data_IF_039709481663
#
_entry.id   IF_039709481663
#
_cell.length_a   1.000
_cell.length_b   1.000
_cell.length_c   1.000
_cell.angle_alpha   90.00
_cell.angle_beta   90.00
_cell.angle_gamma   90.00
#
_symmetry.space_group_name_H-M   'P 1'
#
loop_
_entity.id
_entity.type
_entity.pdbx_description
1 polymer ?
#
# COMPACT_ATOMS: atom_id res chain seq x y z
N UNK A 1 -32.17 -8.66 103.15
CA UNK A 1 -32.42 -9.66 102.34
C UNK A 1 -33.51 -8.52 101.34
N UNK A 2 -32.67 -8.69 100.21
CA UNK A 2 -33.07 -8.31 98.44
C UNK A 2 -32.46 -7.08 98.17
N UNK A 3 -31.42 -7.06 97.25
CA UNK A 3 -30.79 -6.28 96.18
C UNK A 3 -31.76 -5.66 95.72
N UNK A 4 -31.61 -4.44 95.04
CA UNK A 4 -32.32 -3.82 94.10
C UNK A 4 -30.96 -3.46 93.29
N UNK A 5 -31.05 -4.12 91.84
CA UNK A 5 -30.08 -3.77 90.84
C UNK A 5 -30.73 -2.80 89.70
N UNK A 6 -29.78 -1.40 89.62
CA UNK A 6 -30.68 -0.14 89.31
C UNK A 6 -29.82 -0.55 87.92
N UNK A 7 -30.49 -0.50 87.14
CA UNK A 7 -30.41 -0.43 85.44
C UNK A 7 -29.79 1.11 84.85
N UNK A 8 -28.80 1.14 84.66
CA UNK A 8 -28.46 2.16 83.78
C UNK A 8 -28.68 1.79 82.34
N UNK A 9 -29.34 3.00 81.77
CA UNK A 9 -29.48 2.60 80.43
C UNK A 9 -28.78 4.23 80.07
N UNK A 10 -27.62 3.72 79.38
CA UNK A 10 -26.93 4.64 78.88
C UNK A 10 -27.42 4.63 77.18
N UNK A 11 -27.82 6.07 76.90
CA UNK A 11 -28.49 6.64 75.69
C UNK A 11 -27.56 6.78 74.84
N UNK A 12 -27.13 6.10 73.40
CA UNK A 12 -26.00 6.12 72.87
C UNK A 12 -26.73 6.93 71.45
N UNK A 13 -26.54 8.09 71.43
CA UNK A 13 -26.72 9.14 70.26
C UNK A 13 -25.58 8.93 69.52
N UNK A 14 -26.24 7.83 68.28
CA UNK A 14 -25.44 7.72 67.09
C UNK A 14 -25.94 8.97 65.96
N UNK A 15 -24.62 9.65 65.96
CA UNK A 15 -24.27 10.97 65.00
C UNK A 15 -23.75 10.20 63.84
N UNK A 16 -25.14 9.81 62.90
CA UNK A 16 -24.62 9.69 61.60
C UNK A 16 -24.22 10.54 60.96
N UNK A 17 -22.64 10.26 60.33
CA UNK A 17 -21.86 11.34 59.77
C UNK A 17 -22.31 10.45 58.48
N UNK A 18 -23.29 11.12 57.60
CA UNK A 18 -22.97 10.80 56.23
C UNK A 18 -21.75 11.15 55.69
N UNK A 19 -21.36 10.17 55.20
CA UNK A 19 -19.98 9.79 54.22
C UNK A 19 -20.55 9.96 53.16
N UNK A 20 -21.21 11.21 52.45
CA UNK A 20 -21.09 11.24 51.20
C UNK A 20 -19.69 10.53 50.35
N UNK A 21 -19.66 9.39 49.94
CA UNK A 21 -18.68 9.39 48.50
C UNK A 21 -19.35 10.42 47.58
N UNK A 22 -17.76 11.24 47.46
CA UNK A 22 -17.90 11.79 45.86
C UNK A 22 -18.03 10.19 45.17
N UNK A 23 -18.87 9.97 44.55
CA UNK A 23 -18.89 9.35 43.45
C UNK A 23 -18.20 9.97 42.40
N UNK A 24 -17.01 9.72 42.32
CA UNK A 24 -15.96 10.02 41.45
C UNK A 24 -16.71 9.27 40.49
N UNK A 25 -17.25 10.65 39.23
CA UNK A 25 -17.21 9.95 37.81
C UNK A 25 -15.88 9.23 37.56
N UNK A 26 -15.60 8.23 37.35
CA UNK A 26 -14.64 7.76 36.56
C UNK A 26 -14.86 7.51 35.30
N UNK A 27 -15.09 8.44 34.60
CA UNK A 27 -14.68 8.63 33.58
C UNK A 27 -13.44 8.32 33.40
N UNK A 28 -12.98 7.06 33.50
CA UNK A 28 -11.69 6.86 33.12
C UNK A 28 -11.42 7.09 31.55
N UNK A 29 -11.16 8.76 31.36
CA UNK A 29 -10.33 8.99 30.46
C UNK A 29 -9.33 8.42 30.08
N UNK A 30 -9.42 7.27 29.50
CA UNK A 30 -8.14 7.19 28.68
C UNK A 30 -7.35 7.81 28.43
N UNK A 31 -6.31 8.23 29.40
CA UNK A 31 -5.00 9.55 29.24
C UNK A 31 -4.59 9.08 27.51
N UNK A 32 -5.19 10.12 26.79
CA UNK A 32 -4.82 10.19 25.63
C UNK A 32 -3.44 10.35 25.04
N UNK A 33 -3.08 9.21 24.39
CA UNK A 33 -1.46 9.37 24.01
C UNK A 33 -1.00 10.04 23.24
N UNK A 34 0.26 10.73 24.05
CA UNK A 34 0.82 12.14 23.34
C UNK A 34 1.11 11.82 22.12
N UNK A 35 1.23 12.57 21.17
CA UNK A 35 1.32 12.49 19.59
C UNK A 35 2.48 12.25 19.57
N UNK A 36 3.97 12.56 20.24
CA UNK A 36 5.51 12.49 20.33
C UNK A 36 5.08 10.99 20.62
N UNK A 37 4.34 10.26 21.33
CA UNK A 37 4.37 8.72 22.41
C UNK A 37 4.19 7.59 20.80
N UNK A 38 3.50 8.38 19.98
CA UNK A 38 2.70 7.57 18.67
C UNK A 38 3.59 6.45 18.19
N UNK A 39 3.69 5.47 18.04
CA UNK A 39 4.68 4.76 17.18
C UNK A 39 3.98 4.16 15.92
N UNK A 40 4.15 3.90 14.64
CA UNK A 40 3.68 3.17 13.62
C UNK A 40 4.56 2.30 13.20
N UNK A 41 4.36 1.51 12.40
CA UNK A 41 4.56 -0.09 11.93
C UNK A 41 4.38 0.71 10.77
N UNK A 42 5.30 0.21 10.05
CA UNK A 42 5.21 0.24 8.39
C UNK A 42 5.97 -1.29 8.01
N UNK A 43 5.30 -2.13 7.26
CA UNK A 43 5.85 -2.85 6.15
C UNK A 43 5.93 -2.99 4.64
N UNK A 44 6.60 -2.83 4.25
CA UNK A 44 6.75 -2.81 2.57
C UNK A 44 6.92 -3.84 1.95
N UNK A 45 6.25 -4.24 1.25
CA UNK A 45 7.00 -5.59 0.01
C UNK A 45 8.64 -5.86 -0.15
N UNK A 46 8.98 -4.29 -0.58
CA UNK A 46 10.37 -4.27 -0.83
C UNK A 46 10.66 -2.75 -0.93
N UNK A 47 12.19 -2.89 -0.86
CA UNK A 47 12.99 -1.40 -0.83
C UNK A 47 13.94 -1.64 -2.07
N UNK A 48 14.10 -3.02 -2.79
CA UNK A 48 14.97 -3.07 -4.46
C UNK A 48 13.94 -2.57 -5.08
N UNK A 49 12.99 -1.57 -5.33
CA UNK A 49 11.96 -0.85 -5.99
C UNK A 49 12.09 0.26 -5.78
N UNK A 50 12.35 1.25 -6.54
CA UNK A 50 12.73 3.01 -6.50
C UNK A 50 11.02 3.50 -6.15
N UNK A 51 10.45 2.38 -6.62
CA UNK A 51 8.52 3.16 -6.19
C UNK A 51 8.48 3.28 -4.86
N UNK A 52 8.56 2.04 -4.14
CA UNK A 52 8.74 1.76 -2.96
C UNK A 52 9.41 2.77 -1.94
N UNK A 53 11.46 3.43 -2.19
CA UNK A 53 11.73 3.84 -1.95
C UNK A 53 11.17 5.33 -1.55
N UNK A 54 10.34 5.60 -2.59
CA UNK A 54 9.80 7.26 -2.70
C UNK A 54 8.27 7.24 -1.43
N UNK A 55 7.83 6.17 -1.58
CA UNK A 55 6.34 5.84 -0.81
C UNK A 55 7.53 5.73 0.89
N UNK A 56 8.45 5.28 1.09
CA UNK A 56 9.14 5.41 2.55
C UNK A 56 9.52 6.72 2.58
N UNK A 57 10.34 7.91 1.53
CA UNK A 57 10.99 9.04 1.82
C UNK A 57 9.44 10.05 1.98
N UNK A 58 8.46 9.64 1.85
CA UNK A 58 6.76 10.32 2.06
C UNK A 58 6.72 9.91 3.17
N UNK A 59 6.77 8.85 3.41
CA UNK A 59 5.97 8.27 5.00
C UNK A 59 7.11 9.16 5.83
N UNK A 60 8.64 9.14 6.04
CA UNK A 60 9.49 9.54 6.78
C UNK A 60 9.46 11.50 6.79
N UNK A 61 8.83 12.10 5.79
CA UNK A 61 8.92 13.15 5.52
C UNK A 61 7.53 13.83 6.23
N UNK A 62 6.61 13.13 6.02
CA UNK A 62 5.02 13.38 6.67
C UNK A 62 5.35 13.43 8.62
N UNK A 63 5.90 11.95 8.92
CA UNK A 63 5.91 11.49 9.90
C UNK A 63 6.99 12.60 10.74
N UNK A 64 8.00 13.15 10.65
CA UNK A 64 8.56 13.93 10.74
C UNK A 64 8.47 15.43 11.00
N UNK A 65 7.49 16.08 10.25
CA UNK A 65 6.42 16.70 10.73
C UNK A 65 5.47 16.51 11.45
N UNK A 66 4.52 15.37 11.78
CA UNK A 66 3.70 14.88 12.43
C UNK A 66 4.13 15.03 14.10
N UNK A 67 5.28 15.16 13.91
CA UNK A 67 6.09 14.29 15.08
C UNK A 67 6.21 13.21 15.95
N UNK A 68 5.83 12.39 14.87
CA UNK A 68 5.13 10.57 15.18
C UNK A 68 6.43 9.36 15.20
N UNK A 69 6.74 8.76 15.56
CA UNK A 69 7.89 7.61 15.15
C UNK A 69 6.99 6.40 14.31
N UNK A 70 8.30 6.59 13.34
CA UNK A 70 8.02 4.90 12.58
C UNK A 70 9.47 4.26 12.28
N UNK A 71 8.60 2.81 12.42
CA UNK A 71 9.29 1.70 12.61
C UNK A 71 9.06 0.50 11.13
N UNK A 72 10.35 0.57 10.17
CA UNK A 72 10.45 0.15 8.75
C UNK A 72 10.52 -1.70 8.86
N UNK A 73 9.45 -2.01 8.62
CA UNK A 73 10.09 -3.49 7.85
C UNK A 73 10.32 -3.56 6.33
N UNK A 74 11.33 -4.16 5.96
CA UNK A 74 11.05 -4.32 4.36
C UNK A 74 11.28 -6.06 4.01
N UNK A 75 10.20 -6.34 3.27
CA UNK A 75 10.02 -7.52 3.45
C UNK A 75 10.54 -8.26 1.94
N UNK A 76 11.49 -7.78 1.49
CA UNK A 76 12.31 -8.14 -0.05
C UNK A 76 11.33 -9.47 -0.42
N UNK A 77 10.10 -8.76 -0.81
CA UNK A 77 9.42 -9.66 -1.53
C UNK A 77 9.06 -11.20 -1.15
N UNK A 78 9.35 -11.49 -0.43
CA UNK A 78 9.49 -12.41 0.61
C UNK A 78 7.77 -12.54 1.48
N UNK A 79 6.66 -13.13 1.24
CA UNK A 79 5.50 -12.91 1.69
C UNK A 79 5.66 -13.68 3.33
N UNK A 80 6.27 -14.85 3.44
CA UNK A 80 6.57 -15.45 4.26
C UNK A 80 7.16 -14.30 5.68
N UNK A 81 8.51 -13.29 5.03
CA UNK A 81 9.22 -13.05 5.88
C UNK A 81 8.27 -11.45 6.16
N UNK A 82 7.49 -11.54 5.06
CA UNK A 82 6.37 -10.16 5.30
C UNK A 82 5.27 -10.41 6.23
N UNK A 83 5.16 -11.66 6.89
CA UNK A 83 4.20 -12.12 8.17
C UNK A 83 5.12 -12.04 9.32
N UNK A 84 6.53 -12.53 9.27
CA UNK A 84 6.94 -12.61 10.54
C UNK A 84 6.99 -10.73 10.93
N UNK A 85 7.53 -10.08 10.03
CA UNK A 85 7.89 -8.92 9.73
C UNK A 85 6.83 -8.13 10.68
N UNK A 86 5.42 -8.54 10.12
CA UNK A 86 4.30 -7.69 10.62
C UNK A 86 4.14 -8.37 12.01
N UNK A 87 4.20 -9.19 12.20
CA UNK A 87 3.90 -10.24 13.98
C UNK A 87 5.18 -9.49 15.12
N UNK A 88 6.00 -9.06 14.39
CA UNK A 88 7.57 -8.59 14.99
C UNK A 88 6.76 -6.86 15.55
N UNK A 89 6.53 -6.77 14.50
CA UNK A 89 5.93 -4.69 14.24
C UNK A 89 4.93 -5.16 15.85
N UNK A 90 4.16 -5.94 15.64
CA UNK A 90 3.14 -5.69 16.66
C UNK A 90 3.30 -6.03 18.09
N UNK A 91 4.34 -7.24 17.84
CA UNK A 91 4.95 -7.36 19.49
C UNK A 91 5.65 -6.26 19.79
N UNK A 92 6.14 -5.25 19.21
CA UNK A 92 6.88 -3.71 19.09
C UNK A 92 5.75 -3.01 19.79
N UNK A 93 4.98 -3.55 20.01
CA UNK A 93 3.98 -2.65 20.35
C UNK A 93 3.70 -1.18 20.05
N UNK A 94 3.72 -0.82 18.32
CA UNK A 94 2.84 -0.53 17.54
C UNK A 94 1.58 0.17 17.90
N UNK A 95 1.13 1.43 17.69
CA UNK A 95 0.17 1.84 17.99
C UNK A 95 -0.76 1.76 16.55
N UNK A 96 -0.24 1.65 15.34
CA UNK A 96 -1.12 1.65 13.99
C UNK A 96 0.04 0.87 13.12
N UNK A 97 -0.68 0.56 12.07
CA UNK A 97 0.27 -0.27 10.98
C UNK A 97 -0.43 0.01 9.67
N UNK A 98 1.01 0.36 8.86
CA UNK A 98 0.73 0.89 7.28
C UNK A 98 1.27 -0.54 6.81
N UNK A 99 0.55 -1.08 5.66
CA UNK A 99 0.77 -2.17 5.17
C UNK A 99 1.09 -1.96 3.71
N UNK A 100 2.24 -2.50 2.66
CA UNK A 100 2.18 -2.58 1.49
C UNK A 100 2.22 -3.45 1.31
N UNK A 101 1.61 -5.00 0.61
CA UNK A 101 1.43 -6.26 0.57
C UNK A 101 2.27 -7.04 -0.64
N UNK A 102 3.15 -7.48 -0.23
CA UNK A 102 3.76 -8.72 -1.18
C UNK A 102 2.87 -9.54 -1.51
N UNK A 103 2.49 -10.26 -1.04
CA UNK A 103 1.09 -10.97 -1.48
C UNK A 103 -0.03 -10.58 -0.59
N UNK A 104 -1.51 -9.98 -1.26
CA UNK A 104 -2.67 -10.05 -1.02
C UNK A 104 -3.24 -10.88 0.10
N UNK A 105 -3.39 -12.39 -0.02
CA UNK A 105 -3.96 -13.47 0.52
C UNK A 105 -2.68 -13.73 1.64
N UNK A 106 -1.29 -13.85 1.78
CA UNK A 106 -0.24 -14.67 2.72
C UNK A 106 -0.53 -13.41 3.92
N UNK A 107 -0.50 -12.03 3.58
CA UNK A 107 -0.49 -10.98 4.63
C UNK A 107 -2.03 -10.93 5.79
N UNK A 108 -2.71 -11.52 5.22
CA UNK A 108 -4.28 -11.73 5.66
C UNK A 108 -4.24 -12.60 7.44
N UNK A 109 -3.59 -13.14 7.49
CA UNK A 109 -3.33 -13.86 8.82
C UNK A 109 -2.67 -12.55 10.24
N UNK A 110 -1.45 -12.07 9.65
CA UNK A 110 -1.12 -10.93 9.99
C UNK A 110 -2.05 -9.94 10.16
N UNK A 111 -2.83 -9.59 9.33
CA UNK A 111 -3.83 -8.31 9.45
C UNK A 111 -4.73 -8.93 10.10
N UNK A 112 -5.40 -10.21 10.65
CA UNK A 112 -6.73 -10.63 11.79
C UNK A 112 -5.68 -10.40 13.30
N UNK A 113 -4.25 -10.95 13.55
CA UNK A 113 -4.04 -10.88 14.60
C UNK A 113 -3.81 -9.18 15.21
N UNK A 114 -3.51 -8.14 14.01
CA UNK A 114 -3.49 -6.79 14.70
C UNK A 114 -4.86 -6.47 14.59
N UNK A 115 -5.56 -6.73 13.94
CA UNK A 115 -7.34 -6.75 14.32
C UNK A 115 -7.79 -6.92 15.41
N UNK A 116 -7.54 -8.33 16.20
CA UNK A 116 -7.88 -8.91 17.45
C UNK A 116 -6.82 -8.21 18.89
N UNK A 117 -5.95 -7.10 18.06
CA UNK A 117 -5.08 -6.60 19.29
C UNK A 117 -5.54 -4.81 18.90
N UNK A 118 -6.46 -4.79 18.20
CA UNK A 118 -7.39 -3.66 18.38
C UNK A 118 -6.48 -2.33 17.47
N UNK A 119 -4.96 -3.03 16.91
CA UNK A 119 -4.05 -2.29 15.99
C UNK A 119 -5.07 -1.79 14.47
N UNK A 120 -5.09 -0.43 14.44
CA UNK A 120 -5.87 -0.20 13.08
C UNK A 120 -4.61 0.22 12.27
N UNK A 121 -5.20 -0.59 11.20
CA UNK A 121 -4.30 -1.01 10.16
C UNK A 121 -5.23 -0.46 8.54
N UNK A 122 -3.44 0.50 7.85
CA UNK A 122 -3.69 1.21 6.53
C UNK A 122 -2.87 0.64 5.29
N UNK A 123 -3.99 0.28 4.50
CA UNK A 123 -3.19 -0.23 3.46
C UNK A 123 -2.79 0.82 2.33
N UNK A 124 -1.46 0.37 1.31
CA UNK A 124 -0.71 1.03 0.48
C UNK A 124 -0.51 0.78 -0.61
N UNK A 125 -0.79 0.97 -1.76
CA UNK A 125 -0.46 0.97 -3.17
C UNK A 125 -1.12 -0.77 -3.27
N UNK A 126 -1.39 -1.57 -2.58
CA UNK A 126 -2.02 -3.13 -2.32
C UNK A 126 -2.83 -3.57 -1.86
N UNK A 127 -3.66 -4.15 -1.89
CA UNK A 127 -5.00 -4.33 -1.10
C UNK A 127 -4.76 -5.53 -0.47
N UNK A 128 -5.41 -5.92 0.89
CA UNK A 128 -5.44 -7.46 1.60
C UNK A 128 -6.61 -8.19 0.86
N UNK A 129 -6.69 -8.95 0.88
CA UNK A 129 -7.67 -10.50 0.68
C UNK A 129 -8.62 -9.79 1.58
N UNK A 130 -8.33 -10.02 2.61
CA UNK A 130 -8.61 -10.56 4.25
C UNK A 130 -8.49 -9.74 5.45
N UNK A 131 -9.16 -9.48 6.28
CA UNK A 131 -9.04 -8.51 7.71
C UNK A 131 -9.79 -7.08 7.45
N UNK A 132 -9.81 -6.25 8.81
CA UNK A 132 -10.02 -5.32 8.76
C UNK A 132 -9.25 -3.86 8.27
N UNK A 133 -9.72 -2.98 7.76
CA UNK A 133 -8.82 -1.84 6.88
C UNK A 133 -9.34 -0.80 7.24
N UNK A 134 -8.95 -0.10 7.79
CA UNK A 134 -8.85 1.60 7.87
C UNK A 134 -9.40 2.01 6.75
N UNK A 135 -8.62 2.09 6.22
CA UNK A 135 -8.04 2.91 4.83
C UNK A 135 -7.29 2.13 4.42
N UNK A 136 -7.85 2.50 2.79
CA UNK A 136 -6.74 1.66 1.13
C UNK A 136 -6.13 3.10 0.61
N UNK A 137 -5.12 3.32 0.51
CA UNK A 137 -4.62 4.27 -0.27
C UNK A 137 -3.44 4.04 -1.46
N UNK A 138 -4.35 3.96 -2.95
CA UNK A 138 -3.42 3.61 -3.88
C UNK A 138 -4.07 4.31 -5.14
N UNK A 139 -2.87 4.04 -6.55
CA UNK A 139 -3.54 4.54 -7.45
C UNK A 139 -4.54 3.82 -7.92
N UNK A 140 -5.39 4.41 -9.14
CA UNK A 140 -6.23 3.82 -9.94
C UNK A 140 -5.91 2.74 -10.87
N UNK A 141 -5.20 1.46 -10.20
CA UNK A 141 -4.62 0.65 -11.39
C UNK A 141 -5.37 0.23 -12.49
N UNK A 142 -6.54 -0.02 -11.73
CA UNK A 142 -7.37 -0.19 -13.31
C UNK A 142 -7.65 0.49 -14.81
N UNK A 143 -7.88 1.74 -14.16
CA UNK A 143 -7.39 3.16 -15.02
C UNK A 143 -6.49 3.71 -15.37
N UNK A 144 -4.91 2.93 -14.80
CA UNK A 144 -3.84 3.25 -14.96
C UNK A 144 -3.74 1.76 -16.28
N UNK A 145 -4.22 0.89 -16.14
CA UNK A 145 -4.05 -0.25 -16.81
C UNK A 145 -4.96 0.04 -18.64
N UNK A 146 -5.87 0.65 -18.73
CA UNK A 146 -6.78 1.10 -19.61
C UNK A 146 -5.91 2.00 -19.79
N UNK A 147 -5.42 3.26 -19.49
CA UNK A 147 -4.65 4.02 -20.19
C UNK A 147 -3.46 3.50 -21.10
N UNK A 148 -2.78 2.45 -20.60
CA UNK A 148 -1.80 1.71 -21.19
C UNK A 148 -2.29 1.20 -22.45
N UNK A 149 -3.60 0.46 -22.30
CA UNK A 149 -3.73 -0.23 -23.53
C UNK A 149 -4.57 0.87 -24.75
N UNK A 150 -5.20 2.00 -24.08
CA UNK A 150 -5.53 2.77 -24.48
C UNK A 150 -4.42 4.14 -25.67
N UNK A 151 -3.42 3.93 -25.39
CA UNK A 151 -2.40 4.75 -25.53
C UNK A 151 -2.10 3.67 -26.72
N UNK A 152 -1.69 2.30 -26.57
CA UNK A 152 -1.51 1.58 -27.86
C UNK A 152 -2.11 1.58 -29.23
N UNK A 153 -3.58 1.30 -28.89
CA UNK A 153 -4.89 1.73 -29.73
C UNK A 153 -4.95 3.02 -30.98
N UNK A 154 -4.67 3.81 -29.59
CA UNK A 154 -4.12 5.47 -30.25
C UNK A 154 -3.09 5.55 -31.12
N UNK A 155 -1.88 4.73 -31.02
CA UNK A 155 -0.66 5.15 -31.53
C UNK A 155 -0.54 4.04 -32.97
N UNK A 156 -1.44 2.76 -32.73
CA UNK A 156 -0.85 1.38 -33.94
C UNK A 156 -2.49 1.04 -34.60
N UNK A 157 -3.58 1.92 -33.82
CA UNK A 157 -4.88 1.14 -34.44
C UNK A 157 -5.11 -0.40 -33.44
N UNK A 158 -6.42 -0.24 -34.21
CA UNK A 158 -6.52 -2.24 -33.81
C UNK A 158 -6.17 -3.19 -34.57
N UNK A 159 -6.59 -4.09 -33.63
CA UNK A 159 -5.74 -5.50 -34.17
C UNK A 159 -4.18 -5.57 -34.15
N UNK A 160 -3.40 -4.32 -33.05
CA UNK A 160 -2.29 -4.53 -33.14
C UNK A 160 -1.47 -5.42 -32.47
N UNK A 161 -0.42 -6.19 -32.64
CA UNK A 161 0.04 -7.29 -31.78
C UNK A 161 0.75 -6.96 -31.17
N UNK A 162 0.71 -7.18 -29.91
CA UNK A 162 1.39 -6.37 -28.28
C UNK A 162 1.22 -7.80 -27.39
N UNK A 163 2.31 -7.38 -26.77
CA UNK A 163 2.39 -8.54 -25.34
C UNK A 163 2.69 -7.47 -24.20
N UNK A 164 2.02 -8.57 -23.10
CA UNK A 164 2.00 -8.12 -21.67
C UNK A 164 3.10 -8.29 -20.47
N UNK A 165 3.62 -7.75 -20.31
CA UNK A 165 4.53 -8.30 -19.13
C UNK A 165 4.14 -7.94 -17.59
N UNK A 166 3.73 -8.81 -16.68
CA UNK A 166 2.97 -8.94 -15.74
C UNK A 166 3.85 -8.96 -14.66
N UNK A 167 3.37 -8.21 -13.39
CA UNK A 167 3.75 -8.37 -12.08
C UNK A 167 3.74 -9.55 -11.39
N UNK A 168 4.10 -9.55 -9.77
CA UNK A 168 4.23 -10.69 -9.52
C UNK A 168 2.23 -11.39 -9.27
N UNK A 169 2.39 -12.17 -9.26
CA UNK A 169 0.58 -13.14 -9.13
C UNK A 169 -0.08 -12.58 -8.19
N UNK A 170 0.52 -12.48 -7.10
CA UNK A 170 -0.26 -12.48 -5.51
C UNK A 170 -0.21 -11.03 -5.52
N UNK A 171 0.03 -10.00 -5.88
CA UNK A 171 0.25 -8.44 -5.58
C UNK A 171 -1.52 -8.19 -6.86
N UNK A 172 -1.89 -7.51 -5.43
CA UNK A 172 -3.26 -7.11 -6.16
C UNK A 172 -3.28 -5.96 -7.25
N UNK A 173 -2.49 -5.22 -7.54
CA UNK A 173 -1.69 -4.24 -8.41
C UNK A 173 -1.33 -5.03 -9.93
N UNK A 174 -0.88 -6.10 -9.91
CA UNK A 174 -0.65 -6.98 -11.01
C UNK A 174 -1.90 -7.17 -11.77
N UNK A 175 -3.26 -7.76 -10.83
CA UNK A 175 -4.78 -8.70 -10.97
C UNK A 175 -5.63 -6.93 -12.03
N UNK A 176 -5.33 -5.83 -10.95
CA UNK A 176 -5.80 -4.46 -11.20
C UNK A 176 -5.36 -3.89 -12.48
N UNK A 177 -4.07 -3.44 -13.13
CA UNK A 177 -3.42 -2.91 -14.03
C UNK A 177 -3.51 -4.19 -15.07
N UNK A 178 -3.35 -5.33 -15.08
CA UNK A 178 -3.95 -6.09 -16.09
C UNK A 178 -5.11 -6.17 -16.42
N UNK A 179 -5.99 -6.31 -15.32
CA UNK A 179 -7.67 -6.11 -15.77
C UNK A 179 -8.06 -4.72 -16.93
N UNK A 180 -7.35 -3.80 -16.50
CA UNK A 180 -7.54 -2.64 -16.69
C UNK A 180 -6.97 -2.74 -18.34
N UNK A 181 -5.87 -3.25 -18.76
CA UNK A 181 -5.31 -2.80 -19.91
C UNK A 181 -6.11 -4.22 -21.02
N UNK A 182 -6.70 -5.18 -20.27
CA UNK A 182 -7.47 -6.28 -20.91
C UNK A 182 -8.95 -5.77 -21.37
N UNK A 183 -9.86 -4.70 -20.48
CA UNK A 183 -10.62 -3.93 -20.53
C UNK A 183 -10.68 -3.64 -22.58
N UNK A 184 -9.50 -2.92 -22.63
CA UNK A 184 -9.10 -2.42 -23.82
C UNK A 184 -9.04 -3.47 -24.44
N UNK A 185 -7.72 -3.92 -24.16
CA UNK A 185 -6.76 -5.01 -25.41
C UNK A 185 -7.50 -5.73 -25.98
N UNK A 186 -8.63 -6.80 -25.42
CA UNK A 186 -9.49 -7.75 -25.52
C UNK A 186 -10.47 -7.17 -26.73
N UNK A 187 -11.02 -6.14 -26.86
CA UNK A 187 -11.33 -5.57 -27.47
C UNK A 187 -11.07 -5.04 -29.08
N UNK A 188 -9.83 -4.53 -28.70
CA UNK A 188 -8.62 -3.95 -30.04
C UNK A 188 -7.31 -4.33 -30.28
N UNK A 189 -6.80 -4.51 -29.24
CA UNK A 189 -5.89 -5.37 -29.47
C UNK A 189 -5.24 -6.67 -29.62
N UNK A 190 -4.44 -7.42 -30.80
CA UNK A 190 -3.78 -9.06 -30.71
C UNK A 190 -2.97 -9.27 -29.38
N UNK A 191 -3.08 -9.28 -28.38
CA UNK A 191 -2.52 -10.07 -27.44
C UNK A 191 -1.29 -11.54 -27.43
N UNK A 192 -0.26 -11.37 -28.21
CA UNK A 192 0.12 -12.57 -28.37
C UNK A 192 0.74 -12.95 -27.76
N UNK A 193 1.47 -12.69 -26.45
CA UNK A 193 1.78 -12.76 -25.02
C UNK A 193 1.09 -12.40 -23.79
N UNK A 194 1.52 -12.56 -22.70
CA UNK A 194 1.08 -12.43 -21.59
C UNK A 194 2.17 -13.09 -20.96
N UNK A 195 2.92 -12.51 -20.02
CA UNK A 195 3.91 -13.31 -19.32
C UNK A 195 4.53 -12.38 -18.03
N UNK A 196 4.30 -13.54 -16.49
CA UNK A 196 4.96 -12.27 -15.56
C UNK A 196 6.43 -12.83 -15.83
N UNK A 197 6.85 -11.47 -15.43
CA UNK A 197 8.43 -10.70 -14.95
C UNK A 197 8.52 -9.91 -13.51
N UNK A 198 7.79 -10.55 -12.92
CA UNK A 198 7.39 -10.25 -11.07
C UNK A 198 8.04 -8.61 -10.94
N UNK A 199 7.73 -7.86 -11.46
CA UNK A 199 8.16 -6.31 -11.42
C UNK A 199 9.53 -6.17 -11.56
N UNK A 200 10.69 -7.07 -12.08
CA UNK A 200 12.06 -7.22 -11.88
C UNK A 200 12.25 -6.77 -13.44
N UNK A 201 13.69 -5.72 -13.17
CA UNK A 201 14.42 -5.05 -14.57
C UNK A 201 14.75 -7.10 -15.37
N UNK A 202 15.58 -7.38 -14.84
CA UNK A 202 16.53 -8.60 -15.09
C UNK A 202 15.48 -9.47 -15.73
N UNK A 203 14.36 -9.62 -14.91
CA UNK A 203 13.14 -10.83 -15.58
C UNK A 203 12.08 -9.88 -17.02
N UNK A 204 12.14 -8.74 -16.89
CA UNK A 204 11.79 -7.86 -17.55
C UNK A 204 12.75 -7.71 -18.92
N UNK A 205 13.92 -7.96 -19.31
CA UNK A 205 14.53 -8.08 -20.18
C UNK A 205 14.75 -9.33 -20.53
N UNK A 206 14.57 -10.58 -19.41
CA UNK A 206 14.71 -12.07 -20.36
C UNK A 206 13.46 -12.36 -20.96
N UNK A 207 12.64 -12.11 -20.07
CA UNK A 207 11.18 -12.23 -20.35
C UNK A 207 10.49 -11.90 -22.19
N UNK A 208 11.19 -10.84 -22.03
CA UNK A 208 10.98 -9.89 -23.55
C UNK A 208 12.04 -10.54 -24.25
N UNK A 209 13.06 -10.90 -24.11
CA UNK A 209 13.88 -11.57 -25.05
C UNK A 209 13.07 -12.59 -25.93
N UNK A 210 12.18 -13.71 -24.69
CA UNK A 210 11.95 -14.67 -25.32
C UNK A 210 10.65 -14.15 -26.36
N UNK A 211 9.77 -13.55 -25.51
CA UNK A 211 8.57 -12.60 -26.85
C UNK A 211 8.49 -12.41 -27.60
N UNK A 212 10.23 -11.43 -28.23
CA UNK A 212 10.37 -11.14 -29.36
C UNK A 212 11.00 -12.29 -30.29
N UNK A 213 11.54 -13.25 -29.56
CA UNK A 213 11.77 -14.84 -30.36
C UNK A 213 10.75 -15.07 -30.91
N UNK A 214 9.78 -15.06 -30.07
CA UNK A 214 8.81 -15.86 -30.57
C UNK A 214 7.70 -15.66 -31.06
N UNK A 215 7.92 -13.97 -31.26
CA UNK A 215 6.58 -13.03 -31.74
C UNK A 215 7.36 -11.94 -32.22
N UNK A 216 7.94 -11.76 -33.57
CA UNK A 216 8.73 -10.94 -34.29
C UNK A 216 8.22 -9.49 -34.92
N UNK A 217 7.10 -9.97 -34.74
CA UNK A 217 5.81 -8.77 -35.46
C UNK A 217 5.39 -7.96 -34.49
N UNK A 218 5.43 -8.30 -33.26
CA UNK A 218 5.03 -7.40 -32.50
C UNK A 218 5.47 -5.97 -31.87
N UNK A 219 4.33 -4.69 -31.87
CA UNK A 219 4.65 -3.97 -32.27
C UNK A 219 4.76 -2.60 -31.00
N UNK A 220 3.99 -3.20 -29.83
CA UNK A 220 4.08 -2.69 -28.64
C UNK A 220 4.56 -4.03 -27.39
N UNK A 221 4.60 -3.43 -26.32
CA UNK A 221 4.95 -4.35 -24.49
C UNK A 221 4.44 -3.18 -24.10
N UNK A 222 3.15 -4.06 -23.27
CA UNK A 222 2.94 -3.08 -21.98
C UNK A 222 3.18 -3.92 -20.38
N UNK A 223 4.16 -3.05 -20.11
CA UNK A 223 4.88 -3.41 -18.90
C UNK A 223 3.86 -3.20 -17.34
N UNK A 224 3.60 -4.00 -16.93
CA UNK A 224 2.80 -3.36 -15.26
C UNK A 224 3.82 -2.53 -14.73
N UNK A 225 4.82 -2.09 -14.59
CA UNK A 225 6.02 -1.36 -13.94
C UNK A 225 7.01 -0.99 -14.79
N UNK A 226 7.69 0.14 -14.20
CA UNK A 226 8.74 0.44 -14.89
C UNK A 226 10.20 0.26 -14.77
N UNK A 227 10.13 -0.91 -13.96
CA UNK A 227 11.58 -1.75 -14.35
C UNK A 227 11.17 -2.86 -14.84
N UNK A 228 10.52 -3.40 -15.30
CA UNK A 228 10.39 -4.59 -16.21
C UNK A 228 10.01 -3.82 -17.44
N UNK A 229 9.53 -2.35 -17.72
CA UNK A 229 9.81 -1.43 -19.21
C UNK A 229 10.99 -1.33 -19.51
N UNK A 230 11.77 -0.81 -18.33
CA UNK A 230 13.19 -0.80 -18.14
C UNK A 230 14.01 -1.84 -18.91
N UNK A 231 13.95 -3.10 -18.59
CA UNK A 231 14.41 -4.30 -19.35
C UNK A 231 13.61 -4.65 -20.35
N UNK A 232 12.57 -4.40 -20.12
CA UNK A 232 12.31 -4.51 -22.10
C UNK A 232 12.44 -3.40 -23.02
N UNK A 233 12.91 -2.57 -22.62
CA UNK A 233 13.55 -1.41 -23.51
C UNK A 233 14.93 -1.73 -23.96
N UNK A 234 15.69 -2.65 -23.10
CA UNK A 234 17.14 -3.16 -23.27
C UNK A 234 17.02 -4.27 -24.19
N UNK A 235 15.50 -5.11 -24.10
CA UNK A 235 15.65 -6.09 -24.97
C UNK A 235 15.68 -5.98 -26.26
N UNK A 236 14.58 -4.90 -26.19
CA UNK A 236 14.09 -4.52 -27.87
C UNK A 236 15.07 -3.85 -28.49
N UNK A 237 16.08 -3.17 -27.77
CA UNK A 237 17.13 -2.41 -28.79
C UNK A 237 16.89 -1.09 -29.79
N UNK A 238 17.62 -1.63 -31.05
CA UNK A 238 16.94 -1.02 -32.07
C UNK A 238 15.69 -1.52 -33.28
N UNK A 239 14.95 -2.28 -32.56
CA UNK A 239 13.84 -3.13 -32.96
C UNK A 239 12.60 -1.70 -32.93
N UNK A 240 11.77 -1.49 -33.85
CA UNK A 240 10.40 -0.91 -34.17
C UNK A 240 9.02 -1.38 -33.16
N UNK A 241 9.48 -1.69 -31.71
CA UNK A 241 8.64 -1.82 -30.98
C UNK A 241 8.48 -1.28 -29.74
N UNK A 242 7.45 -0.35 -29.46
CA UNK A 242 7.64 0.66 -28.33
C UNK A 242 6.84 0.31 -27.10
N UNK A 243 7.78 0.15 -25.62
CA UNK A 243 7.72 -0.18 -24.07
C UNK A 243 6.82 0.95 -23.54
N UNK A 244 5.69 0.44 -23.26
CA UNK A 244 4.80 1.23 -22.25
C UNK A 244 5.23 0.87 -20.71
N UNK A 245 5.69 1.29 -19.69
CA UNK A 245 5.32 1.67 -18.37
C UNK A 245 4.94 1.63 -17.52
N UNK A 246 4.54 1.85 -16.25
CA UNK A 246 4.00 2.12 -15.19
C UNK A 246 4.58 1.88 -13.83
N UNK A 247 4.75 3.57 -13.48
CA UNK A 247 5.00 4.17 -11.85
C UNK A 247 5.28 5.64 -11.93
N UNK A 248 6.29 5.63 -13.20
CA UNK A 248 7.36 7.31 -13.57
C UNK A 248 8.11 7.05 -12.95
N UNK A 249 8.65 6.43 -12.41
CA UNK A 249 10.06 6.47 -11.92
C UNK A 249 11.24 7.16 -12.42
N UNK A 250 11.87 7.62 -11.96
CA UNK A 250 13.26 8.53 -12.34
C UNK A 250 14.21 7.85 -13.75
N UNK A 251 14.26 6.94 -13.23
CA UNK A 251 15.02 6.27 -14.53
C UNK A 251 14.01 5.79 -15.76
N UNK A 252 13.03 5.61 -15.89
CA UNK A 252 11.75 5.14 -16.71
C UNK A 252 11.73 6.76 -17.57
N UNK A 253 11.29 7.88 -16.65
CA UNK A 253 11.52 9.31 -17.13
C UNK A 253 12.38 9.90 -18.12
N UNK A 254 13.78 9.44 -17.70
CA UNK A 254 14.69 9.73 -17.75
C UNK A 254 14.53 8.89 -19.67
N UNK A 255 14.51 8.02 -19.25
CA UNK A 255 14.11 7.05 -20.92
C UNK A 255 12.80 7.31 -21.72
N UNK A 256 11.85 7.67 -21.37
CA UNK A 256 11.27 8.27 -21.98
C UNK A 256 11.31 9.99 -22.58
N UNK A 257 12.28 10.74 -22.22
CA UNK A 257 13.41 11.61 -22.52
C UNK A 257 14.17 11.70 -23.48
N UNK A 258 14.85 10.29 -23.58
CA UNK A 258 16.03 10.17 -24.37
C UNK A 258 15.63 9.03 -25.67
N UNK A 259 14.19 9.05 -25.41
CA UNK A 259 13.07 8.08 -26.93
C UNK A 259 13.27 6.69 -26.88
N UNK A 260 13.80 5.97 -25.44
CA UNK A 260 13.56 4.39 -25.42
C UNK A 260 12.89 4.38 -24.88
N UNK A 261 11.68 4.21 -23.54
CA UNK A 261 10.93 4.27 -23.21
C UNK A 261 9.92 5.24 -24.18
N UNK A 262 8.82 4.43 -24.55
CA UNK A 262 7.56 5.26 -25.11
C UNK A 262 6.81 6.05 -24.23
N UNK A 263 6.29 5.52 -23.07
CA UNK A 263 5.71 5.76 -22.07
C UNK A 263 5.77 5.05 -21.39
N UNK A 264 5.11 5.96 -19.95
CA UNK A 264 4.75 5.54 -18.72
C UNK A 264 3.64 6.43 -17.84
N UNK A 265 2.42 5.38 -17.62
CA UNK A 265 1.84 5.82 -16.39
C UNK A 265 2.58 6.08 -14.96
N UNK A 266 2.38 7.30 -14.81
CA UNK A 266 3.24 7.72 -13.55
C UNK A 266 1.81 8.06 -12.68
N UNK A 267 2.47 7.06 -11.60
CA UNK A 267 1.96 7.15 -9.94
C UNK A 267 2.89 8.68 -9.02
N UNK A 268 2.51 8.74 -7.83
CA UNK A 268 3.04 9.71 -7.02
C UNK A 268 3.24 9.06 -5.39
N UNK A 269 3.98 8.12 -5.83
CA UNK A 269 4.65 7.40 -4.53
C UNK A 269 4.75 8.07 -2.98
N UNK A 270 5.80 9.39 -3.47
CA UNK A 270 6.09 10.35 -1.95
C UNK A 270 4.34 10.82 -1.91
N UNK A 271 3.41 11.05 -2.49
CA UNK A 271 2.17 11.31 -1.89
C UNK A 271 1.01 9.91 -1.22
N UNK A 272 1.51 9.45 -2.03
CA UNK A 272 0.62 8.30 -1.31
C UNK A 272 1.42 8.11 0.25
N UNK A 273 2.73 7.91 0.96
CA UNK A 273 3.20 8.35 1.25
C UNK A 273 3.07 9.01 2.55
N UNK A 274 2.79 10.47 1.93
CA UNK A 274 2.47 11.44 2.85
C UNK A 274 0.89 10.86 3.37
N UNK A 275 0.35 10.42 2.72
CA UNK A 275 -1.30 10.24 2.85
C UNK A 275 -1.56 9.78 3.67
N UNK A 276 -0.77 8.38 3.50
CA UNK A 276 -0.89 7.37 4.53
C UNK A 276 -0.44 7.72 6.15
N UNK A 277 0.36 8.80 6.48
CA UNK A 277 0.92 9.54 7.71
C UNK A 277 -0.58 10.14 8.05
N UNK A 278 -0.73 11.26 7.07
CA UNK A 278 -2.29 12.02 7.36
C UNK A 278 -3.47 11.27 8.18
N UNK A 279 -3.85 9.88 7.18
CA UNK A 279 -4.74 9.41 7.46
C UNK A 279 -4.49 8.15 8.80
N UNK A 280 -3.29 8.20 9.14
CA UNK A 280 -3.40 7.56 10.30
C UNK A 280 -3.21 8.26 11.74
N UNK A 281 -3.25 10.16 11.12
CA UNK A 281 -3.35 11.02 12.37
C UNK A 281 -4.64 11.52 12.71
N UNK A 282 -5.42 11.38 11.36
CA UNK A 282 -7.07 11.49 11.44
C UNK A 282 -7.78 10.14 12.28
N UNK A 283 -7.15 9.00 12.42
CA UNK A 283 -7.35 7.94 13.06
C UNK A 283 -7.33 8.22 14.64
N UNK A 284 -6.19 8.91 15.08
CA UNK A 284 -5.74 9.22 16.35
C UNK A 284 -6.04 9.85 16.77
N UNK A 285 -7.02 11.00 16.09
CA UNK A 285 -7.37 12.26 16.54
C UNK A 285 -9.19 11.72 16.45
N UNK A 286 -9.42 10.12 16.45
CA UNK A 286 -10.91 9.88 16.50
C UNK A 286 -11.55 10.28 15.08
N UNK A 287 -11.02 10.90 14.44
CA UNK A 287 -11.34 11.37 12.78
C UNK A 287 -12.05 9.98 12.25
N UNK A 288 -13.25 10.59 11.04
CA UNK A 288 -13.39 9.63 10.27
C UNK A 288 -12.54 9.03 8.73
N UNK A 289 -11.71 8.37 8.58
CA UNK A 289 -11.62 8.29 7.42
C UNK A 289 -11.91 7.23 5.76
N UNK A 290 -11.55 7.95 4.74
CA UNK A 290 -12.04 7.43 3.79
C UNK A 290 -11.55 6.17 3.70
N UNK A 291 -12.59 4.71 3.14
CA UNK A 291 -12.18 3.47 3.12
C UNK A 291 -11.90 3.86 1.89
N UNK A 292 -11.29 4.33 0.58
CA UNK A 292 -10.34 4.13 -0.50
C UNK A 292 -9.91 5.69 -0.49
N UNK A 293 -9.20 5.64 -0.68
CA UNK A 293 -7.95 7.21 -0.74
C UNK A 293 -7.14 7.18 -1.85
N UNK A 294 -8.09 7.53 -3.47
CA UNK A 294 -7.52 7.41 -4.80
C UNK A 294 -5.72 8.74 -4.76
N UNK A 295 -5.36 8.25 -5.70
CA UNK A 295 -3.80 8.96 -5.72
C UNK A 295 -3.81 8.91 -7.31
N UNK A 296 -3.85 10.42 -7.96
CA UNK A 296 -3.76 10.86 -9.83
C UNK A 296 -2.57 9.85 -10.12
N UNK A 297 -3.19 9.44 -11.25
CA UNK A 297 -2.36 9.06 -12.30
C UNK A 297 -1.80 10.15 -13.06
N UNK A 298 -0.81 10.17 -14.51
CA UNK A 298 -0.45 11.12 -15.18
C UNK A 298 -0.05 9.66 -16.45
N UNK A 299 -0.47 10.29 -18.00
CA UNK A 299 0.79 9.76 -18.85
C UNK A 299 1.92 10.21 -18.81
N UNK A 300 2.94 10.26 -18.64
CA UNK A 300 4.11 10.47 -19.13
C UNK A 300 4.71 9.94 -20.88
N UNK A 301 4.64 10.81 -21.84
CA UNK A 301 5.45 9.99 -22.57
C UNK A 301 6.18 10.83 -23.93
N UNK A 302 6.79 10.24 -24.81
CA UNK A 302 7.96 11.34 -25.43
C UNK A 302 6.75 12.16 -26.21
N UNK A 303 7.85 13.34 -26.29
CA UNK A 303 7.19 14.65 -26.82
C UNK A 303 7.51 14.58 -28.63
N UNK A 304 6.59 14.71 -29.35
CA UNK A 304 6.87 14.57 -30.91
C UNK A 304 8.01 15.91 -31.15
#
# INVERSE_FOLDING_TARGET
MKKIIGAFVILLFLTGCSLESPLENNNSGKSQKKKSDVVIGVSISTLNNPFFVKIKDGIEKEAKKEGVKVKFADAQDDAAKQANDIDDLIQQNVDYLIVNPADSDAVSGSIQIANDQNIPVVTLDREVAKGKVASFIASDNIKGGEMGGQLIVDQFGKQTKVAELEGIPGASATRERGKGFHNVADQSLDVVSKQSAKFNRTEGLNVTQNIIQAHPDIKAIFAQNDEMALGAVEAVGNKDIKVIGFDGNEDALKSVDNKKLYATVAQQPNLMGEASIKTVMKLFNGEDVEKKHKIPLEMKRQQE
#
